data_IF_085652451053
#
_entry.id   IF_085652451053
#
_cell.length_a   1.000
_cell.length_b   1.000
_cell.length_c   1.000
_cell.angle_alpha   90.00
_cell.angle_beta   90.00
_cell.angle_gamma   90.00
#
_symmetry.space_group_name_H-M   'P 1'
#
loop_
_entity.id
_entity.type
_entity.pdbx_description
1 polymer ?
#
# COMPACT_ATOMS: atom_id res chain seq x y z
N UNK A 1 -32.79 39.12 -64.67
CA UNK A 1 -32.84 38.44 -63.34
C UNK A 1 -31.76 38.66 -62.26
N UNK A 2 -31.56 38.88 -62.05
CA UNK A 2 -30.46 38.66 -60.51
C UNK A 2 -30.52 37.46 -60.37
N UNK A 3 -29.27 36.67 -60.57
CA UNK A 3 -28.23 35.64 -60.38
C UNK A 3 -28.40 35.91 -58.27
N UNK A 4 -29.11 34.15 -58.29
CA UNK A 4 -29.08 34.04 -56.70
C UNK A 4 -26.96 34.00 -56.17
N UNK A 5 -26.91 34.72 -55.29
CA UNK A 5 -25.10 34.54 -54.40
C UNK A 5 -25.61 33.58 -53.72
N UNK A 6 -25.22 32.54 -54.14
CA UNK A 6 -24.78 31.20 -53.61
C UNK A 6 -23.87 31.45 -52.07
N UNK A 7 -24.55 30.92 -50.71
CA UNK A 7 -23.43 31.19 -49.89
C UNK A 7 -22.57 30.30 -49.70
N UNK A 8 -21.15 30.67 -49.85
CA UNK A 8 -19.68 30.09 -49.41
C UNK A 8 -19.81 29.75 -47.29
N UNK A 9 -19.59 28.10 -47.43
CA UNK A 9 -19.58 28.02 -45.84
C UNK A 9 -17.98 27.17 -45.84
N UNK A 10 -16.95 27.48 -45.14
CA UNK A 10 -16.26 26.96 -44.48
C UNK A 10 -16.26 26.46 -43.48
N UNK A 11 -15.84 25.02 -43.05
CA UNK A 11 -15.21 24.56 -41.29
C UNK A 11 -14.35 24.18 -41.29
N UNK A 12 -13.62 24.52 -39.87
CA UNK A 12 -12.57 24.19 -39.35
C UNK A 12 -12.79 23.35 -38.02
N UNK A 13 -11.77 22.13 -38.28
CA UNK A 13 -11.39 21.21 -37.29
C UNK A 13 -10.73 21.41 -35.99
N UNK A 14 -11.29 21.99 -35.00
CA UNK A 14 -9.96 22.15 -33.90
C UNK A 14 -10.31 20.80 -32.85
N UNK A 15 -8.69 20.42 -32.78
CA UNK A 15 -8.21 19.22 -32.00
C UNK A 15 -7.45 19.33 -30.79
N UNK A 16 -8.01 18.73 -29.71
CA UNK A 16 -6.99 18.95 -28.44
C UNK A 16 -6.71 17.51 -28.01
N UNK A 17 -5.47 16.89 -27.56
CA UNK A 17 -4.86 16.08 -26.85
C UNK A 17 -4.80 16.12 -25.38
N UNK A 18 -5.16 15.24 -24.53
CA UNK A 18 -5.05 15.33 -22.61
C UNK A 18 -4.52 13.97 -22.94
N UNK A 19 -3.38 14.40 -21.55
CA UNK A 19 -2.34 13.11 -22.17
C UNK A 19 -2.72 12.56 -20.66
N UNK A 20 -2.38 11.58 -20.29
CA UNK A 20 -2.82 10.80 -19.11
C UNK A 20 -1.76 10.93 -17.60
N UNK A 21 -2.41 11.80 -16.80
CA UNK A 21 -1.19 11.91 -15.62
C UNK A 21 -1.81 11.05 -14.30
N UNK A 22 -1.17 10.69 -13.65
CA UNK A 22 -1.06 9.80 -12.47
C UNK A 22 -0.81 10.01 -11.41
N UNK A 23 -0.88 10.62 -9.77
CA UNK A 23 -0.81 10.99 -8.95
C UNK A 23 -0.77 10.10 -7.81
N UNK A 24 -0.15 9.73 -6.54
CA UNK A 24 -0.14 9.36 -5.53
C UNK A 24 0.88 9.28 -4.22
N UNK A 25 0.07 9.44 -3.12
CA UNK A 25 0.54 10.18 -2.11
C UNK A 25 0.19 8.82 -0.74
N UNK A 26 0.91 8.98 0.37
CA UNK A 26 0.51 8.63 1.36
C UNK A 26 -0.07 9.39 2.35
N UNK A 27 -0.46 8.88 3.54
CA UNK A 27 -1.11 9.86 4.51
C UNK A 27 -0.04 10.77 5.67
N UNK A 28 1.20 9.58 5.89
CA UNK A 28 2.51 10.41 6.38
C UNK A 28 3.41 9.60 6.19
N UNK A 29 5.02 10.13 6.42
CA UNK A 29 6.33 9.70 5.68
C UNK A 29 6.41 8.64 6.94
N UNK A 30 5.59 8.11 7.73
CA UNK A 30 6.12 7.52 8.40
C UNK A 30 5.19 6.32 9.46
N UNK A 31 4.63 5.12 9.40
CA UNK A 31 3.81 4.65 10.42
C UNK A 31 4.60 3.93 11.53
N UNK A 32 3.98 4.59 12.30
CA UNK A 32 4.92 3.89 14.02
C UNK A 32 3.69 2.88 14.55
N UNK A 33 4.73 1.43 14.48
CA UNK A 33 4.21 0.54 15.46
C UNK A 33 4.72 0.26 16.69
N UNK A 34 4.92 1.15 17.21
CA UNK A 34 5.89 1.04 18.81
C UNK A 34 5.22 -0.26 19.62
N UNK A 35 5.87 -0.95 19.77
CA UNK A 35 5.40 -2.33 20.87
C UNK A 35 6.56 -2.39 22.33
N UNK A 36 5.72 -2.03 23.37
CA UNK A 36 6.45 -2.58 24.83
C UNK A 36 6.17 -3.82 25.08
N UNK A 37 6.95 -4.84 24.74
CA UNK A 37 7.17 -5.68 25.15
C UNK A 37 6.80 -6.41 26.14
N UNK A 38 6.11 -7.88 25.89
CA UNK A 38 5.72 -8.57 27.92
C UNK A 38 6.66 -9.77 27.50
N UNK A 39 6.15 -10.83 28.40
CA UNK A 39 7.45 -12.07 28.15
C UNK A 39 6.95 -12.80 26.64
N UNK A 40 5.44 -13.04 26.58
CA UNK A 40 4.82 -13.53 25.42
C UNK A 40 5.04 -13.69 23.74
N UNK A 41 4.91 -11.83 24.17
CA UNK A 41 4.90 -11.13 23.21
C UNK A 41 3.62 -10.01 22.91
N UNK A 42 3.78 -9.17 22.50
CA UNK A 42 2.59 -7.97 22.22
C UNK A 42 2.81 -7.44 21.04
N UNK A 43 1.26 -7.10 20.27
CA UNK A 43 1.19 -6.90 18.62
C UNK A 43 1.09 -5.20 18.94
N UNK A 44 1.64 -4.35 17.97
CA UNK A 44 0.77 -3.27 17.87
C UNK A 44 0.75 -3.59 15.78
N UNK A 45 -0.93 -2.47 15.75
CA UNK A 45 -1.07 -2.78 14.45
C UNK A 45 -1.42 -1.08 14.04
N UNK A 46 -0.92 -0.73 12.82
CA UNK A 46 -1.13 0.84 12.88
C UNK A 46 -1.62 0.95 11.03
N UNK A 47 -1.87 1.85 10.28
CA UNK A 47 -2.41 1.64 9.05
C UNK A 47 -1.46 3.06 8.20
N UNK A 48 -0.93 3.15 7.27
CA UNK A 48 -0.76 3.92 6.37
C UNK A 48 -2.11 4.27 5.41
N UNK A 49 -2.50 5.19 4.40
CA UNK A 49 -3.56 5.30 3.18
C UNK A 49 -2.94 5.79 2.33
N UNK A 50 -2.66 5.22 1.49
CA UNK A 50 -2.46 5.63 -0.01
C UNK A 50 -3.41 5.85 -0.47
N UNK A 51 -3.41 7.19 -1.07
CA UNK A 51 -4.54 8.01 -1.95
C UNK A 51 -3.55 7.80 -3.39
N UNK A 52 -4.42 7.47 -4.48
CA UNK A 52 -4.12 7.72 -6.31
C UNK A 52 -5.57 8.43 -6.89
N UNK A 53 -4.82 9.62 -7.18
CA UNK A 53 -5.45 9.93 -8.50
C UNK A 53 -4.69 10.07 -9.89
N UNK A 54 -5.91 9.62 -10.95
CA UNK A 54 -5.94 9.76 -12.57
C UNK A 54 -6.72 10.06 -13.30
N UNK A 55 -6.47 10.49 -14.25
CA UNK A 55 -7.59 10.82 -15.58
C UNK A 55 -7.54 9.55 -16.43
N UNK A 56 -6.59 8.61 -16.37
CA UNK A 56 -6.77 7.39 -17.30
C UNK A 56 -7.99 6.71 -17.35
N UNK A 57 -8.75 6.50 -18.56
CA UNK A 57 -10.08 6.01 -18.57
C UNK A 57 -9.59 4.40 -18.32
N UNK A 58 -8.21 3.88 -18.72
CA UNK A 58 -8.01 2.63 -18.56
C UNK A 58 -7.66 2.23 -16.90
N UNK A 59 -7.84 2.79 -15.75
CA UNK A 59 -7.30 3.11 -14.34
C UNK A 59 -6.19 3.01 -13.74
N UNK A 60 -6.08 2.14 -13.12
CA UNK A 60 -4.34 2.21 -12.43
C UNK A 60 -3.89 1.03 -11.72
N UNK A 61 -3.23 0.55 -11.60
CA UNK A 61 -2.21 -0.81 -10.73
C UNK A 61 -1.89 0.01 -9.87
N UNK A 62 -1.76 -0.20 -8.44
CA UNK A 62 -1.23 -0.08 -7.18
C UNK A 62 -0.44 -0.65 -6.21
N UNK A 63 0.73 -1.03 -6.62
CA UNK A 63 1.49 -2.34 -6.14
C UNK A 63 1.82 -1.81 -4.87
N UNK A 64 2.64 -2.33 -3.99
CA UNK A 64 3.79 -2.35 -2.43
C UNK A 64 4.87 -3.50 -2.89
N UNK A 65 6.11 -2.48 -2.17
CA UNK A 65 7.64 -3.39 -2.11
C UNK A 65 8.23 -2.70 -1.00
N UNK A 66 9.66 -3.74 -0.83
CA UNK A 66 10.30 -2.70 0.40
C UNK A 66 11.21 -2.13 -0.56
N UNK A 67 11.58 -1.33 0.06
CA UNK A 67 12.63 0.19 -1.00
C UNK A 67 14.00 -1.38 -1.05
N UNK A 68 14.63 -2.13 -0.37
CA UNK A 68 15.68 -3.18 -0.95
C UNK A 68 15.07 -4.46 -1.06
N UNK A 69 16.59 -5.27 -0.83
CA UNK A 69 16.80 -6.46 -0.96
C UNK A 69 16.30 -7.34 0.28
N UNK A 70 15.86 -6.60 1.18
CA UNK A 70 15.54 -7.32 2.62
C UNK A 70 14.33 -6.81 3.36
N UNK A 71 13.50 -7.55 3.52
CA UNK A 71 12.46 -7.20 4.68
C UNK A 71 11.97 -7.41 5.57
N UNK A 72 13.19 -7.20 6.72
CA UNK A 72 12.99 -7.12 8.31
C UNK A 72 13.72 -5.81 8.41
N UNK A 73 12.42 -5.48 9.74
CA UNK A 73 12.72 -4.04 10.50
C UNK A 73 14.78 -4.30 10.99
N UNK A 74 14.95 -3.33 10.81
CA UNK A 74 16.59 -3.54 11.30
C UNK A 74 16.85 -2.03 12.16
N UNK A 75 17.72 -2.19 13.50
CA UNK A 75 18.34 -1.74 14.16
C UNK A 75 19.65 -2.04 14.55
N UNK A 76 20.41 -1.72 13.95
CA UNK A 76 21.84 -1.99 13.99
C UNK A 76 22.02 -3.64 13.57
N UNK A 77 22.86 -4.29 13.90
CA UNK A 77 23.00 -5.67 14.52
C UNK A 77 21.60 -6.31 14.50
N UNK A 78 20.39 -5.97 15.38
CA UNK A 78 19.72 -6.34 15.20
C UNK A 78 18.43 -6.05 14.60
N UNK A 79 17.44 -7.18 14.09
CA UNK A 79 16.74 -7.48 12.71
C UNK A 79 15.07 -8.22 13.88
N UNK A 80 14.22 -7.68 13.31
CA UNK A 80 12.74 -8.20 13.58
C UNK A 80 12.12 -8.71 12.26
N UNK A 81 12.24 -10.09 12.45
CA UNK A 81 11.62 -11.09 10.80
C UNK A 81 10.36 -10.20 9.93
N UNK A 82 10.52 -10.53 9.18
CA UNK A 82 8.98 -10.81 8.10
C UNK A 82 8.16 -11.86 8.94
N UNK A 83 6.71 -11.68 8.60
CA UNK A 83 6.10 -12.82 8.21
C UNK A 83 6.57 -13.49 7.77
N UNK A 84 6.15 -15.13 7.65
CA UNK A 84 5.76 -16.09 7.06
C UNK A 84 5.03 -16.49 6.15
N UNK A 85 4.03 -15.74 5.96
CA UNK A 85 2.92 -16.21 5.23
C UNK A 85 3.06 -15.25 3.92
N UNK A 86 2.31 -15.30 2.62
CA UNK A 86 2.75 -14.35 1.87
C UNK A 86 0.69 -13.81 1.20
N UNK A 87 0.81 -13.10 0.07
CA UNK A 87 -0.59 -12.27 0.11
C UNK A 87 -1.89 -13.06 -0.27
N UNK A 88 -1.43 -14.21 -0.64
CA UNK A 88 -2.33 -15.36 -1.20
C UNK A 88 -3.07 -15.96 0.02
N UNK A 89 -2.07 -16.70 0.87
CA UNK A 89 -2.30 -17.28 1.91
C UNK A 89 -1.37 -16.70 3.37
N UNK A 90 -2.10 -15.49 3.91
CA UNK A 90 -1.63 -14.88 4.96
C UNK A 90 -1.61 -15.92 6.46
N UNK A 91 -0.75 -15.29 7.40
CA UNK A 91 -0.84 -15.65 8.64
C UNK A 91 -1.05 -15.04 9.72
N UNK A 92 -1.12 -15.38 11.12
CA UNK A 92 -1.04 -14.49 12.14
C UNK A 92 0.09 -14.10 12.60
N UNK A 93 0.65 -13.31 12.75
CA UNK A 93 2.27 -12.61 13.60
C UNK A 93 2.17 -13.66 14.96
N UNK A 94 3.38 -14.13 14.76
CA UNK A 94 4.08 -14.60 15.77
C UNK A 94 5.14 -13.54 16.70
N UNK A 95 5.83 -13.53 17.71
CA UNK A 95 6.63 -13.33 18.39
C UNK A 95 7.76 -13.08 17.38
N UNK A 96 7.98 -11.81 17.56
CA UNK A 96 9.72 -11.22 16.87
C UNK A 96 9.36 -11.33 15.18
N UNK A 97 7.75 -11.15 14.78
CA UNK A 97 7.83 -10.80 13.78
C UNK A 97 7.34 -9.64 12.91
N UNK A 98 6.75 -9.28 11.74
CA UNK A 98 6.17 -8.05 11.53
C UNK A 98 5.71 -8.35 9.93
N UNK A 99 4.71 -7.53 9.74
CA UNK A 99 4.07 -7.42 8.13
C UNK A 99 2.93 -6.64 7.85
N UNK A 100 2.54 -6.62 6.51
CA UNK A 100 1.72 -6.17 6.17
C UNK A 100 0.31 -6.59 5.81
N UNK A 101 -1.17 -5.47 5.61
CA UNK A 101 -2.03 -6.46 4.74
C UNK A 101 -2.85 -5.28 4.30
N UNK A 102 -3.85 -5.76 3.66
CA UNK A 102 -4.65 -4.79 2.70
C UNK A 102 -6.01 -5.58 2.79
N UNK A 103 -7.45 -4.92 3.34
CA UNK A 103 -8.65 -5.75 3.64
C UNK A 103 -9.22 -6.47 2.17
N UNK A 104 -9.67 -7.17 2.45
CA UNK A 104 -10.27 -8.14 1.13
C UNK A 104 -9.45 -8.46 -0.24
N UNK A 105 -7.97 -8.37 0.12
CA UNK A 105 -7.26 -8.52 -0.87
C UNK A 105 -6.36 -9.71 -0.43
N UNK A 106 -5.98 -10.65 -1.75
CA UNK A 106 -5.61 -12.14 -1.97
C UNK A 106 -6.30 -12.40 -0.60
N UNK A 107 -5.33 -13.28 0.40
CA UNK A 107 -6.18 -14.47 1.54
C UNK A 107 -6.56 -13.71 2.81
N UNK A 108 -6.26 -12.39 2.89
CA UNK A 108 -5.88 -11.58 4.28
C UNK A 108 -7.40 -11.09 4.88
N UNK A 109 -8.48 -11.20 4.13
CA UNK A 109 -10.07 -11.43 4.55
C UNK A 109 -10.21 -9.77 4.97
N UNK A 110 -11.23 -9.55 5.60
CA UNK A 110 -11.48 -8.37 6.83
C UNK A 110 -10.91 -7.80 7.82
N UNK A 111 -10.77 -6.38 8.02
CA UNK A 111 -10.44 -6.38 9.06
C UNK A 111 -8.52 -6.26 9.12
N UNK A 112 -8.02 -5.29 10.35
CA UNK A 112 -9.13 -4.73 11.73
C UNK A 112 -9.35 -3.23 10.93
N UNK A 113 -10.00 -2.79 11.95
CA UNK A 113 -10.74 -1.35 11.62
C UNK A 113 -10.45 -0.40 12.03
N UNK A 114 -9.22 -0.82 13.15
CA UNK A 114 -8.63 0.21 14.04
C UNK A 114 -7.32 0.35 14.49
N UNK A 115 -6.67 0.93 14.68
CA UNK A 115 -5.31 0.62 15.11
C UNK A 115 -5.38 -0.38 16.53
N UNK A 116 -4.37 -0.85 16.79
CA UNK A 116 -4.35 -1.18 18.66
C UNK A 116 -2.87 -1.20 18.55
N UNK A 117 -2.69 -0.96 19.86
CA UNK A 117 -1.34 -0.70 20.35
C UNK A 117 -1.20 -1.97 21.92
N UNK A 118 0.15 -2.29 22.01
CA UNK A 118 0.28 -3.02 22.66
C UNK A 118 -0.83 -4.47 23.40
N UNK A 119 -1.26 -5.34 22.12
CA UNK A 119 -2.43 -5.67 22.74
C UNK A 119 -1.59 -7.07 22.67
N UNK A 120 -2.28 -8.34 22.84
CA UNK A 120 -2.33 -10.01 22.76
C UNK A 120 -2.01 -10.05 21.18
N UNK A 121 -1.15 -10.97 20.72
CA UNK A 121 -0.87 -11.39 19.21
C UNK A 121 -2.39 -11.75 19.01
N UNK A 122 -2.96 -11.28 18.05
CA UNK A 122 -4.19 -11.31 17.66
C UNK A 122 -3.99 -12.68 16.80
N UNK A 123 -5.43 -13.21 15.89
CA UNK A 123 -5.40 -14.14 14.75
C UNK A 123 -5.69 -13.16 13.72
N UNK A 124 -5.21 -12.36 13.75
CA UNK A 124 -5.59 -11.29 12.42
C UNK A 124 -4.29 -11.61 11.73
N UNK A 125 -4.30 -11.23 10.30
CA UNK A 125 -3.31 -12.37 9.10
C UNK A 125 -2.51 -11.32 8.60
N UNK A 126 -1.62 -11.50 8.06
CA UNK A 126 -0.41 -10.30 7.72
C UNK A 126 0.40 -11.63 6.60
N UNK A 127 1.15 -10.68 5.90
CA UNK A 127 2.15 -11.23 4.86
C UNK A 127 3.33 -10.65 4.78
N UNK A 128 4.52 -11.20 4.67
CA UNK A 128 6.02 -10.40 4.41
C UNK A 128 5.57 -9.03 3.19
N UNK A 129 6.17 -8.00 3.81
CA UNK A 129 6.31 -6.97 2.55
C UNK A 129 7.35 -7.73 1.40
N UNK A 130 6.78 -7.73 0.25
CA UNK A 130 7.87 -8.33 -0.86
C UNK A 130 9.14 -7.80 -0.95
N UNK A 131 9.97 -8.15 -1.13
CA UNK A 131 11.56 -7.54 -1.45
C UNK A 131 11.81 -6.36 -2.64
N UNK A 132 12.64 -5.93 -2.87
CA UNK A 132 12.27 -4.97 -3.79
C UNK A 132 12.66 -5.82 -5.32
N UNK A 133 11.88 -5.85 -6.42
CA UNK A 133 11.65 -6.32 -7.44
C UNK A 133 10.62 -7.31 -7.60
N UNK A 134 10.09 -7.62 -6.59
CA UNK A 134 9.07 -8.32 -6.76
C UNK A 134 7.97 -8.10 -5.78
N UNK A 135 7.47 -6.99 -6.47
CA UNK A 135 5.91 -6.33 -5.76
C UNK A 135 4.56 -7.27 -5.75
N UNK A 136 3.85 -6.88 -4.82
CA UNK A 136 2.28 -7.39 -4.67
C UNK A 136 1.22 -6.32 -5.39
N UNK A 137 0.12 -6.93 -6.11
CA UNK A 137 -0.52 -5.84 -6.31
C UNK A 137 -1.51 -5.60 -4.95
N UNK A 138 -1.79 -4.38 -4.75
CA UNK A 138 -2.62 -4.05 -3.86
C UNK A 138 -4.22 -3.63 -4.46
N UNK A 139 -4.13 -2.95 -5.65
CA UNK A 139 -5.42 -2.67 -6.16
C UNK A 139 -5.09 -2.60 -7.48
N UNK A 140 -6.16 -2.90 -8.44
CA UNK A 140 -6.21 -2.64 -9.92
C UNK A 140 -7.78 -1.62 -10.07
N UNK A 141 -7.68 -0.97 -11.01
CA UNK A 141 -8.92 -0.18 -11.41
C UNK A 141 -8.92 -0.26 -12.87
N UNK A 142 -10.11 -0.06 -13.63
CA UNK A 142 -10.34 0.21 -14.74
C UNK A 142 -11.03 1.20 -15.30
N UNK A 143 -11.36 2.34 -14.54
CA UNK A 143 -11.80 3.97 -14.84
C UNK A 143 -10.59 4.80 -14.10
N UNK A 144 -11.12 6.05 -14.74
CA UNK A 144 -10.25 7.56 -14.03
C UNK A 144 -10.75 7.13 -11.78
N UNK A 145 -9.77 7.88 -11.58
CA UNK A 145 -9.59 7.54 -10.07
C UNK A 145 -9.43 9.28 -9.31
N UNK A 146 -10.26 9.21 -8.30
CA UNK A 146 -10.39 10.85 -7.78
C UNK A 146 -10.36 10.74 -6.51
N UNK A 147 -8.73 10.64 -5.69
CA UNK A 147 -8.83 10.68 -4.31
C UNK A 147 -9.22 9.31 -4.05
N UNK A 148 -8.94 8.46 -4.80
CA UNK A 148 -9.10 6.63 -4.43
C UNK A 148 -8.12 6.12 -3.50
N UNK A 149 -8.85 5.63 -2.38
CA UNK A 149 -7.58 5.43 -0.84
C UNK A 149 -7.68 4.14 -0.92
N UNK A 150 -6.68 3.32 -0.60
CA UNK A 150 -6.16 1.84 0.02
C UNK A 150 -5.59 2.25 1.20
N UNK A 151 -6.23 1.47 2.35
CA UNK A 151 -5.73 1.18 3.51
C UNK A 151 -4.78 0.24 4.01
N UNK A 152 -3.54 0.65 4.10
CA UNK A 152 -2.38 -0.46 4.37
C UNK A 152 -1.78 -0.40 6.06
N UNK A 153 -2.34 -1.77 6.13
CA UNK A 153 -2.13 -2.39 7.87
C UNK A 153 -0.98 -2.83 7.85
N UNK A 154 -0.15 -2.53 8.87
CA UNK A 154 1.15 -2.82 9.34
C UNK A 154 1.22 -3.49 10.82
N UNK A 155 1.43 -4.41 11.23
CA UNK A 155 1.53 -5.32 12.55
C UNK A 155 3.09 -5.78 12.19
N UNK A 156 3.07 -5.39 14.16
CA UNK A 156 4.59 -6.16 14.41
C UNK A 156 4.45 -6.29 16.27
N UNK A 157 4.85 -7.66 16.08
CA UNK A 157 4.74 -8.39 17.10
C UNK A 157 6.11 -8.79 18.00
N UNK A 158 6.18 -8.42 19.32
CA UNK A 158 7.62 -8.34 19.93
C UNK A 158 7.49 -8.77 21.50
N UNK A 159 8.41 -9.66 21.80
CA UNK A 159 8.92 -10.55 22.95
C UNK A 159 9.72 -9.92 23.80
N UNK A 160 9.93 -10.31 24.97
CA UNK A 160 11.03 -9.43 25.51
C UNK A 160 12.39 -9.96 25.21
N UNK A 161 12.32 -10.81 24.41
CA UNK A 161 13.46 -12.04 24.17
C UNK A 161 14.12 -10.62 23.06
N UNK A 162 13.32 -9.77 21.96
CA UNK A 162 14.11 -8.75 21.23
C UNK A 162 14.63 -7.49 21.98
N UNK A 163 16.36 -7.33 22.30
CA UNK A 163 16.68 -5.85 22.60
C UNK A 163 15.70 -4.98 21.82
N UNK A 164 15.96 -3.94 23.06
CA UNK A 164 15.19 -2.54 22.95
C UNK A 164 16.22 -1.84 21.94
N UNK A 165 15.30 -0.61 20.84
CA UNK A 165 15.82 0.16 19.68
C UNK A 165 15.13 0.38 18.43
N UNK A 166 15.44 1.58 18.23
CA UNK A 166 14.16 1.57 16.87
C UNK A 166 14.47 0.65 15.85
N UNK A 167 13.77 -0.02 15.78
CA UNK A 167 13.62 -0.74 13.70
C UNK A 167 13.21 -0.22 13.31
N UNK A 168 13.56 0.10 11.73
CA UNK A 168 13.09 0.43 10.69
C UNK A 168 13.04 -0.09 9.34
N UNK A 169 12.21 0.03 8.66
CA UNK A 169 12.47 -0.55 7.12
C UNK A 169 11.51 0.41 6.22
N UNK A 170 11.99 0.56 5.17
CA UNK A 170 11.18 1.46 4.08
C UNK A 170 10.36 0.79 2.83
N UNK A 171 8.93 1.09 3.03
CA UNK A 171 8.18 0.68 2.03
C UNK A 171 7.67 1.56 0.79
N UNK A 172 8.11 0.83 -0.07
CA UNK A 172 7.52 1.75 -1.36
C UNK A 172 6.01 1.32 -1.94
N UNK A 173 5.33 2.32 -2.49
CA UNK A 173 4.46 2.16 -2.82
C UNK A 173 4.55 3.06 -4.47
N UNK A 174 4.25 1.78 -5.27
CA UNK A 174 3.90 2.38 -6.75
C UNK A 174 2.50 2.20 -7.89
N UNK A 175 2.31 3.57 -7.87
CA UNK A 175 0.83 3.95 -8.65
C UNK A 175 1.24 4.03 -10.48
N UNK A 176 0.75 3.01 -10.85
CA UNK A 176 1.07 3.34 -12.88
C UNK A 176 -0.75 3.04 -13.43
N UNK A 177 -0.36 3.81 -14.30
CA UNK A 177 -1.94 4.21 -15.35
C UNK A 177 -1.55 2.80 -16.17
N UNK A 178 -2.62 2.17 -16.15
CA UNK A 178 -2.96 1.11 -17.24
C UNK A 178 -2.89 1.46 -18.65
#
# INVERSE_FOLDING_TARGET
MPAAAGAATSSTTISSTISAVISAFTSGPTVNVNVTPSGVGLQTIASDTVTVSTNDTAGYTLLIADSDATNTLVSGANSIAANTGNQTTPVAETANTWGYRVDGVGGFGAGPTSSASNAAISAIKFAPVPVFGSPNTLKTTASTASNDTTTVWYGVAVSTTKPSGTYTDTVTYTATAN
#
